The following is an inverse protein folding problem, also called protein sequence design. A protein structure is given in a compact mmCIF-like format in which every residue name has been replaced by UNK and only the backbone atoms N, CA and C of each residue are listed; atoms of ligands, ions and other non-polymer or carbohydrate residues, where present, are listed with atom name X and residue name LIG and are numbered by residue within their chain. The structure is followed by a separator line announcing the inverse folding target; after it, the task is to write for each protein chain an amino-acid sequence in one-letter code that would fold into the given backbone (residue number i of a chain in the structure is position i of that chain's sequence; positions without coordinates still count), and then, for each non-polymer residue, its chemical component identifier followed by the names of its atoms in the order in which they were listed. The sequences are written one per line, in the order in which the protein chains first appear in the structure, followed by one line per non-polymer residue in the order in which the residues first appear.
data_IF_138146249091
#
_entry.id   IF_138146249091
#
_cell.length_a   1.000
_cell.length_b   1.000
_cell.length_c   1.000
_cell.angle_alpha   90.00
_cell.angle_beta   90.00
_cell.angle_gamma   90.00
#
_symmetry.space_group_name_H-M   'P 1'
#
loop_
_entity.id
_entity.type
_entity.pdbx_description
1 polymer ?
#
# COMPACT_ATOMS: atom_id res chain seq x y z
N UNK A 1 -4.56 -16.27 9.29
CA UNK A 1 -5.76 -15.53 10.27
C UNK A 1 -6.77 -14.98 9.71
N UNK A 2 -6.59 -14.05 8.78
CA UNK A 2 -7.10 -13.12 8.00
C UNK A 2 -8.61 -14.14 7.12
N UNK A 3 -8.27 -15.21 6.15
CA UNK A 3 -8.48 -15.97 5.73
C UNK A 3 -9.74 -16.93 6.63
N UNK A 4 -9.42 -17.38 7.63
CA UNK A 4 -9.97 -17.57 8.85
C UNK A 4 -11.33 -16.93 9.47
N UNK A 5 -10.89 -15.74 9.65
CA UNK A 5 -12.01 -14.58 10.02
C UNK A 5 -13.27 -14.60 8.81
N UNK A 6 -12.55 -14.75 7.80
CA UNK A 6 -13.51 -14.14 6.52
C UNK A 6 -14.52 -15.27 6.47
N UNK A 7 -13.91 -16.29 6.98
CA UNK A 7 -14.49 -17.74 6.40
C UNK A 7 -15.60 -18.12 7.50
N UNK A 8 -14.95 -17.71 8.85
CA UNK A 8 -15.76 -17.82 10.20
C UNK A 8 -16.82 -16.82 9.99
N UNK A 9 -17.10 -15.66 9.19
CA UNK A 9 -17.72 -14.90 9.47
C UNK A 9 -19.18 -15.15 8.05
N UNK A 10 -18.38 -16.10 7.23
CA UNK A 10 -19.53 -16.89 7.08
C UNK A 10 -19.20 -16.48 4.98
N UNK A 11 -18.13 -15.66 4.73
CA UNK A 11 -17.05 -15.45 3.14
C UNK A 11 -16.69 -16.09 2.88
N UNK A 12 -16.19 -16.29 1.66
CA UNK A 12 -14.98 -17.11 1.01
C UNK A 12 -13.93 -16.15 0.98
N UNK A 13 -12.58 -16.50 1.07
CA UNK A 13 -11.12 -16.28 1.20
C UNK A 13 -10.39 -17.51 1.03
N UNK A 14 -9.76 -16.79 0.25
CA UNK A 14 -8.42 -17.85 -0.02
C UNK A 14 -6.63 -16.77 0.25
N UNK A 15 -6.01 -17.72 0.38
CA UNK A 15 -4.76 -16.38 1.10
C UNK A 15 -3.42 -17.19 -0.62
N UNK A 16 -3.02 -16.36 -1.46
CA UNK A 16 -2.27 -16.07 -2.12
C UNK A 16 -1.07 -15.48 -1.89
N UNK A 17 0.10 -15.25 -2.34
CA UNK A 17 1.21 -14.58 -2.40
C UNK A 17 1.30 -13.78 -4.10
N UNK A 18 2.16 -12.82 -4.01
CA UNK A 18 2.44 -12.38 -5.14
C UNK A 18 3.22 -13.28 -6.42
N UNK A 19 4.11 -14.88 -5.86
CA UNK A 19 4.40 -16.00 -7.11
C UNK A 19 3.41 -16.47 -7.45
N UNK A 20 2.21 -16.76 -6.95
CA UNK A 20 1.46 -17.59 -7.44
C UNK A 20 0.94 -16.79 -8.64
N UNK A 21 0.42 -17.48 -9.81
CA UNK A 21 0.01 -16.93 -11.07
C UNK A 21 0.76 -15.62 -11.85
N UNK A 22 2.02 -15.62 -11.30
CA UNK A 22 3.40 -14.49 -11.42
C UNK A 22 2.25 -13.14 -11.45
N UNK A 23 1.51 -12.92 -10.11
CA UNK A 23 0.74 -11.64 -9.56
C UNK A 23 1.72 -10.42 -9.32
N UNK A 24 3.07 -10.90 -8.88
CA UNK A 24 3.91 -9.87 -8.63
C UNK A 24 5.10 -10.11 -9.35
N UNK A 25 5.76 -9.60 -10.11
CA UNK A 25 7.18 -9.49 -10.93
C UNK A 25 7.83 -8.46 -9.99
N UNK A 26 8.34 -8.82 -9.27
CA UNK A 26 10.00 -7.76 -8.55
C UNK A 26 11.37 -8.18 -8.94
N UNK A 27 11.61 -6.61 -8.33
CA UNK A 27 13.15 -6.61 -8.75
C UNK A 27 13.89 -6.86 -7.41
N UNK A 28 15.57 -6.70 -7.51
CA UNK A 28 15.92 -6.58 -5.80
C UNK A 28 16.14 -5.25 -5.91
N UNK A 29 15.57 -5.21 -4.47
CA UNK A 29 15.47 -3.41 -4.16
C UNK A 29 17.26 -2.98 -3.78
N UNK A 30 17.95 -2.02 -4.27
CA UNK A 30 19.23 -1.78 -4.23
C UNK A 30 19.59 -0.30 -3.46
N UNK A 31 19.54 -0.32 -2.53
CA UNK A 31 20.17 1.31 -1.69
C UNK A 31 21.53 1.56 -1.75
N UNK A 32 21.76 2.95 -1.88
CA UNK A 32 22.78 3.47 -1.78
C UNK A 32 22.97 4.11 -0.82
N UNK A 33 23.81 4.01 -0.02
CA UNK A 33 24.22 4.98 1.13
C UNK A 33 25.46 5.63 0.82
N UNK A 34 25.84 7.47 0.43
CA UNK A 34 26.51 7.94 0.39
C UNK A 34 27.52 8.11 1.51
N UNK A 35 28.92 7.92 1.21
CA UNK A 35 29.73 7.53 2.54
C UNK A 35 30.30 9.46 2.78
N UNK A 36 29.68 10.30 4.02
CA UNK A 36 29.60 11.88 3.87
C UNK A 36 30.94 11.80 3.97
N UNK A 37 31.97 11.34 4.23
CA UNK A 37 33.53 11.59 3.99
C UNK A 37 34.22 11.15 2.80
N UNK A 38 33.64 10.33 2.21
CA UNK A 38 34.12 9.99 0.77
C UNK A 38 32.90 10.20 -0.51
N UNK A 39 33.89 10.27 -1.56
CA UNK A 39 32.63 10.54 -3.06
C UNK A 39 32.38 8.87 -3.30
N UNK A 40 32.29 7.78 -2.21
CA UNK A 40 31.90 6.39 -2.15
C UNK A 40 30.93 6.43 -2.17
N UNK A 41 29.97 5.90 -2.93
CA UNK A 41 28.77 5.45 -2.86
C UNK A 41 28.98 3.82 -3.10
N UNK A 42 28.52 3.23 -1.27
CA UNK A 42 28.20 1.65 -0.85
C UNK A 42 27.01 1.13 -1.53
N UNK A 43 26.85 0.20 -2.51
CA UNK A 43 25.25 -0.36 -2.17
C UNK A 43 25.46 -1.21 -0.73
N UNK A 44 24.46 -0.86 -0.26
CA UNK A 44 23.53 -1.92 0.99
C UNK A 44 22.87 -3.28 0.26
N UNK A 45 23.67 -4.18 0.51
CA UNK A 45 22.71 -5.42 0.93
C UNK A 45 21.80 -5.61 1.96
N UNK A 46 20.24 -5.26 1.02
CA UNK A 46 19.29 -5.90 1.88
C UNK A 46 18.70 -7.09 1.92
N UNK A 47 19.54 -7.86 1.52
CA UNK A 47 19.23 -9.49 1.07
C UNK A 47 18.00 -9.55 0.12
N UNK A 48 16.92 -10.19 0.81
CA UNK A 48 15.33 -11.28 -0.11
C UNK A 48 14.70 -9.69 -0.09
N UNK A 49 14.98 -8.55 -0.39
CA UNK A 49 14.12 -7.44 -0.22
C UNK A 49 13.97 -7.01 -2.04
N UNK A 50 12.69 -7.15 -2.50
CA UNK A 50 12.33 -6.64 -3.67
C UNK A 50 11.45 -5.16 -3.76
N UNK A 51 11.46 -4.58 -4.81
CA UNK A 51 10.14 -4.27 -5.04
C UNK A 51 9.25 -4.63 -6.47
N UNK A 52 8.36 -4.44 -6.29
CA UNK A 52 7.02 -4.75 -7.25
C UNK A 52 7.57 -4.14 -8.88
N UNK A 53 7.76 -4.82 -9.81
CA UNK A 53 8.31 -4.30 -11.36
C UNK A 53 7.01 -4.41 -12.35
N UNK A 54 6.05 -5.35 -12.02
CA UNK A 54 4.86 -5.39 -12.79
C UNK A 54 4.45 -6.52 -12.13
N UNK A 55 2.74 -6.07 -12.21
CA UNK A 55 1.57 -7.13 -11.39
C UNK A 55 0.93 -7.34 -12.94
N UNK A 56 0.33 -8.58 -12.75
CA UNK A 56 -0.46 -9.52 -13.40
C UNK A 56 -1.80 -9.79 -13.19
N UNK A 57 -2.54 -9.15 -13.10
CA UNK A 57 -3.78 -8.89 -12.08
C UNK A 57 -4.26 -10.34 -12.72
N UNK A 58 -4.27 -10.98 -13.88
CA UNK A 58 -5.02 -12.24 -14.21
C UNK A 58 -5.14 -13.31 -13.33
N UNK A 59 -4.50 -13.46 -12.13
CA UNK A 59 -5.21 -14.45 -11.49
C UNK A 59 -6.52 -14.06 -10.22
N UNK A 60 -6.33 -12.74 -10.26
CA UNK A 60 -7.31 -11.77 -9.48
C UNK A 60 -8.69 -12.27 -10.03
N UNK A 61 -8.71 -11.81 -11.54
CA UNK A 61 -10.27 -12.24 -12.13
C UNK A 61 -10.71 -13.50 -12.09
N UNK A 62 -10.11 -14.45 -11.41
CA UNK A 62 -10.89 -15.64 -11.61
C UNK A 62 -11.32 -15.72 -10.35
N UNK A 63 -10.76 -14.87 -9.30
CA UNK A 63 -11.49 -15.20 -7.59
C UNK A 63 -12.74 -13.74 -8.18
N UNK A 64 -12.96 -13.09 -8.89
CA UNK A 64 -13.92 -12.13 -9.14
C UNK A 64 -15.00 -12.55 -9.45
N UNK A 65 -15.17 -13.27 -10.28
CA UNK A 65 -16.04 -14.57 -10.66
C UNK A 65 -16.81 -15.13 -9.97
N UNK A 66 -16.12 -15.78 -8.67
CA UNK A 66 -16.27 -16.85 -7.77
C UNK A 66 -16.90 -16.14 -6.50
N UNK A 67 -17.15 -14.46 -6.23
CA UNK A 67 -17.13 -13.89 -5.05
C UNK A 67 -16.34 -13.95 -3.85
N UNK A 68 -15.03 -14.79 -4.43
CA UNK A 68 -13.90 -15.24 -3.42
C UNK A 68 -12.56 -14.05 -2.89
N UNK A 69 -12.62 -13.77 -1.72
CA UNK A 69 -11.77 -12.69 -1.55
C UNK A 69 -10.41 -13.18 -1.50
N UNK A 70 -9.19 -12.64 -2.43
CA UNK A 70 -8.20 -12.54 -1.87
C UNK A 70 -6.98 -12.13 -1.07
N UNK A 71 -6.84 -12.61 -0.69
CA UNK A 71 -5.56 -12.84 0.82
C UNK A 71 -4.50 -12.74 0.46
N UNK A 72 -3.81 -11.52 0.07
CA UNK A 72 -2.33 -11.56 -0.54
C UNK A 72 -1.28 -11.15 0.46
N UNK A 73 0.03 -11.99 0.57
CA UNK A 73 1.29 -11.75 1.43
C UNK A 73 2.07 -10.98 -0.07
N UNK A 74 2.89 -10.16 0.72
CA UNK A 74 3.31 -9.31 -0.45
C UNK A 74 4.54 -9.94 -0.70
N UNK A 75 4.87 -10.80 -1.35
CA UNK A 75 6.02 -11.65 -1.59
C UNK A 75 6.02 -11.62 -2.76
N UNK A 76 7.00 -11.28 -3.79
CA UNK A 76 7.04 -11.27 -5.26
C UNK A 76 8.11 -12.14 -5.58
N UNK A 77 8.03 -12.66 -7.08
CA UNK A 77 8.80 -13.90 -8.04
C UNK A 77 9.84 -12.57 -8.23
N UNK A 78 11.43 -12.76 -8.43
CA UNK A 78 12.70 -12.17 -8.64
C UNK A 78 12.48 -12.86 -9.87
N UNK A 79 13.87 -12.30 -10.72
CA UNK A 79 13.78 -12.46 -12.55
C UNK A 79 14.59 -13.75 -12.46
N UNK A 80 15.32 -14.63 -11.30
CA UNK A 80 16.09 -16.01 -11.36
C UNK A 80 15.64 -16.95 -10.75
N UNK A 81 13.98 -16.01 -10.47
CA UNK A 81 12.73 -17.51 -9.42
C UNK A 81 13.04 -17.41 -8.13
N UNK A 82 13.91 -16.23 -7.17
CA UNK A 82 13.92 -16.05 -6.18
C UNK A 82 13.04 -15.60 -5.34
N UNK A 83 12.99 -15.32 -4.28
CA UNK A 83 11.99 -15.16 -3.62
C UNK A 83 12.00 -13.69 -2.48
N UNK A 84 11.14 -12.24 -3.42
CA UNK A 84 11.27 -11.10 -2.47
C UNK A 84 10.42 -10.96 -1.64
N UNK A 85 10.63 -10.60 -0.65
CA UNK A 85 10.11 -9.65 0.09
C UNK A 85 9.49 -7.91 -0.24
N UNK A 86 8.60 -7.60 -0.07
CA UNK A 86 8.13 -6.53 -0.73
C UNK A 86 7.57 -6.12 0.54
N UNK A 87 7.58 -4.79 0.61
CA UNK A 87 7.17 -3.95 1.43
C UNK A 87 5.43 -4.02 1.07
N UNK A 88 4.63 -3.90 2.86
CA UNK A 88 3.18 -4.20 2.13
C UNK A 88 2.32 -2.86 1.75
N UNK A 89 2.71 -1.82 1.53
CA UNK A 89 1.88 -0.39 1.25
C UNK A 89 2.55 -0.33 -0.08
N UNK A 90 3.77 -0.68 -0.71
CA UNK A 90 4.24 -0.64 -1.77
C UNK A 90 3.21 -2.18 -2.48
N UNK A 91 3.38 -3.31 -2.21
CA UNK A 91 2.58 -4.68 -2.81
C UNK A 91 1.22 -4.36 -3.22
N UNK A 92 0.48 -3.33 -2.32
CA UNK A 92 -0.79 -3.40 -1.59
C UNK A 92 -0.94 -2.04 -3.26
N UNK A 93 -0.21 -0.94 -3.40
CA UNK A 93 -0.45 0.14 -4.00
C UNK A 93 -0.28 -0.70 -5.37
N UNK A 94 0.62 -1.11 -5.60
CA UNK A 94 1.04 -2.08 -6.70
C UNK A 94 -0.40 -2.35 -7.66
N UNK A 95 -0.54 -3.90 -6.57
CA UNK A 95 -2.14 -4.43 -6.72
C UNK A 95 -3.19 -3.50 -7.41
N UNK A 96 -3.39 -2.50 -6.46
CA UNK A 96 -4.75 -1.70 -6.70
C UNK A 96 -4.41 -0.95 -7.98
N UNK A 97 -3.03 -0.75 -7.94
CA UNK A 97 -3.48 -0.10 -9.87
C UNK A 97 -3.46 -0.72 -10.60
N UNK A 98 -2.81 -1.78 -10.39
CA UNK A 98 -2.87 -2.98 -11.68
C UNK A 98 -4.11 -3.76 -12.21
N UNK A 99 -5.02 -3.82 -11.14
CA UNK A 99 -6.35 -3.69 -11.25
C UNK A 99 -7.60 -2.88 -11.09
N UNK A 100 -7.31 -1.69 -11.24
CA UNK A 100 -8.04 -0.41 -11.50
C UNK A 100 -8.50 -0.21 -10.38
N UNK A 101 -8.23 -0.34 -9.04
CA UNK A 101 -9.06 -0.40 -7.98
C UNK A 101 -9.70 0.64 -7.89
N UNK A 102 -11.25 1.25 -7.39
CA UNK A 102 -11.53 2.11 -6.94
C UNK A 102 -10.95 3.20 -6.01
N UNK A 103 -10.93 2.02 -4.75
CA UNK A 103 -10.32 2.70 -3.79
C UNK A 103 -9.28 1.65 -2.95
N UNK A 104 -7.84 2.65 -2.36
CA UNK A 104 -7.21 1.81 -1.79
C UNK A 104 -7.52 2.28 -0.13
N UNK A 105 -7.30 1.07 0.99
CA UNK A 105 -7.17 1.28 2.08
C UNK A 105 -5.98 1.08 2.64
N UNK A 106 -5.29 1.86 3.02
CA UNK A 106 -3.84 1.46 3.75
C UNK A 106 -4.42 1.45 5.79
N UNK A 107 -4.48 0.07 6.28
CA UNK A 107 -4.61 0.32 7.65
C UNK A 107 -3.63 0.42 8.44
N UNK A 108 -3.41 1.04 9.38
CA UNK A 108 -2.14 1.66 10.28
C UNK A 108 -2.04 1.70 11.38
N UNK A 109 -1.17 2.14 12.26
CA UNK A 109 -1.17 2.27 14.20
C UNK A 109 -1.40 4.07 13.67
N UNK A 110 -2.22 4.49 12.69
CA UNK A 110 -1.68 6.10 13.07
C UNK A 110 -3.30 6.38 12.75
N UNK A 111 -3.75 7.56 13.58
CA UNK A 111 -4.84 7.78 12.91
C UNK A 111 -5.30 8.51 11.43
N UNK A 112 -3.95 9.05 10.72
CA UNK A 112 -4.16 9.63 9.66
C UNK A 112 -3.51 10.67 9.52
N UNK A 113 -3.35 11.20 8.75
CA UNK A 113 -2.23 12.71 8.93
C UNK A 113 -2.68 14.10 9.51
N UNK A 114 -1.78 14.49 10.44
CA UNK A 114 -2.17 15.38 11.31
C UNK A 114 -1.90 16.88 10.68
N UNK A 115 -2.85 17.78 11.29
CA UNK A 115 -2.48 18.83 11.18
C UNK A 115 -1.43 19.46 12.12
N UNK A 116 -1.30 21.09 12.40
CA UNK A 116 -0.53 21.77 12.81
C UNK A 116 -1.10 21.51 14.57
N UNK A 117 -2.01 21.84 14.60
CA UNK A 117 -3.41 21.77 15.91
C UNK A 117 -3.32 20.30 15.82
N UNK A 118 -2.87 19.24 15.36
CA UNK A 118 -3.10 17.62 15.98
C UNK A 118 -4.25 17.36 15.56
N UNK A 119 -5.34 17.73 14.70
CA UNK A 119 -6.41 16.84 14.02
C UNK A 119 -6.18 16.14 13.11
N UNK A 120 -6.88 15.29 12.67
CA UNK A 120 -7.04 14.33 11.77
C UNK A 120 -7.14 15.38 10.47
N UNK A 121 -6.71 15.41 9.26
CA UNK A 121 -7.10 16.39 8.08
C UNK A 121 -8.07 14.82 7.25
N UNK A 122 -9.03 14.99 7.09
CA UNK A 122 -10.05 14.07 6.31
C UNK A 122 -9.70 13.68 5.08
N UNK A 123 -9.42 14.75 4.28
CA UNK A 123 -9.09 14.59 2.64
C UNK A 123 -8.36 15.41 2.28
N UNK A 124 -7.28 15.49 1.04
CA UNK A 124 -6.21 16.22 0.68
C UNK A 124 -6.19 15.34 -0.65
N UNK A 125 -5.61 16.59 -1.81
CA UNK A 125 -5.33 16.27 -2.97
C UNK A 125 -3.94 15.81 -3.10
N UNK A 126 -3.41 15.15 -3.69
CA UNK A 126 -1.91 14.98 -4.08
C UNK A 126 -0.97 16.29 -4.17
N UNK A 127 -1.53 17.43 -4.31
CA UNK A 127 -0.95 18.45 -4.55
C UNK A 127 -0.60 19.48 -3.28
N UNK A 128 -1.55 19.08 -2.24
CA UNK A 128 -1.65 19.51 -0.28
C UNK A 128 -0.88 18.67 -0.16
N UNK A 129 -0.93 17.21 -0.07
CA UNK A 129 0.19 16.24 0.44
C UNK A 129 1.61 16.43 0.19
N UNK A 130 1.90 17.03 -1.18
CA UNK A 130 3.63 17.44 -1.57
C UNK A 130 4.19 18.52 -0.65
N UNK A 131 3.17 19.31 -0.89
CA UNK A 131 3.23 20.95 0.03
C UNK A 131 3.22 20.36 1.76
N UNK A 132 2.78 19.70 2.22
CA UNK A 132 2.49 19.03 3.68
C UNK A 132 4.21 18.00 3.88
N UNK A 133 4.17 17.66 2.85
CA UNK A 133 5.32 16.56 3.19
C UNK A 133 6.68 17.73 2.91
N UNK A 134 6.72 18.91 2.38
CA UNK A 134 8.12 19.88 2.24
C UNK A 134 7.81 20.42 2.82
N UNK A 135 7.00 20.88 3.45
CA UNK A 135 7.25 21.77 4.88
C UNK A 135 7.11 20.96 6.41
N UNK A 136 7.46 19.50 5.86
CA UNK A 136 7.67 18.92 7.77
C UNK A 136 6.43 18.43 8.33
N UNK A 137 5.29 18.81 7.96
CA UNK A 137 4.02 18.63 8.56
C UNK A 137 3.94 16.91 8.49
N UNK A 138 3.88 16.66 7.37
CA UNK A 138 4.04 14.90 7.17
C UNK A 138 5.48 14.45 7.21
N UNK A 139 5.75 13.02 8.29
CA UNK A 139 7.38 13.01 8.77
C UNK A 139 7.14 11.72 8.91
N UNK A 140 8.56 11.56 9.17
CA UNK A 140 8.73 9.93 9.44
C UNK A 140 8.00 8.68 8.59
N UNK A 141 7.36 7.82 9.54
CA UNK A 141 7.34 6.42 8.83
C UNK A 141 5.97 6.99 7.83
N UNK A 142 5.52 8.18 7.75
CA UNK A 142 4.17 8.70 7.11
C UNK A 142 4.75 8.96 6.15
N UNK A 143 5.82 9.68 5.58
CA UNK A 143 6.24 9.75 4.24
C UNK A 143 5.88 8.68 3.39
N UNK A 144 6.68 7.71 3.38
CA UNK A 144 6.74 6.73 2.56
C UNK A 144 5.20 5.94 2.37
N UNK A 145 3.99 6.03 3.32
CA UNK A 145 2.72 5.97 3.22
C UNK A 145 2.10 7.29 2.06
N UNK A 146 2.16 7.99 2.18
CA UNK A 146 1.66 9.15 1.55
C UNK A 146 2.10 9.08 -0.21
N UNK A 147 3.64 8.67 -0.49
CA UNK A 147 4.52 8.57 -1.46
C UNK A 147 3.09 7.47 -1.99
N UNK A 148 3.26 5.79 -1.49
CA UNK A 148 2.43 5.35 -2.21
C UNK A 148 0.73 5.65 -2.17
N UNK A 149 0.04 6.61 -1.39
CA UNK A 149 -0.98 7.05 -1.86
C UNK A 149 -0.88 7.68 -3.37
N UNK A 150 -0.52 8.87 -3.40
CA UNK A 150 0.02 9.82 -4.57
C UNK A 150 0.25 8.93 -5.66
N UNK A 151 1.07 8.12 -5.43
CA UNK A 151 1.27 7.17 -6.85
C UNK A 151 0.28 6.34 -7.22
N UNK A 152 -0.16 5.76 -6.08
CA UNK A 152 -1.93 5.22 -6.73
C UNK A 152 -3.17 5.91 -7.24
N UNK A 153 -3.16 7.13 -6.15
CA UNK A 153 -4.07 7.87 -7.38
C UNK A 153 -3.92 8.46 -8.43
N UNK A 154 -2.27 8.86 -8.82
CA UNK A 154 -1.69 9.07 -9.77
C UNK A 154 -1.82 8.02 -10.99
N UNK A 155 -1.88 6.41 -10.94
CA UNK A 155 -2.04 5.11 -11.57
C UNK A 155 -3.59 5.45 -12.05
N UNK A 156 -4.33 6.12 -11.14
CA UNK A 156 -5.83 6.08 -11.85
C UNK A 156 -6.44 5.41 -10.64
N UNK A 157 -6.34 4.74 -9.49
CA UNK A 157 -6.86 4.71 -8.80
C UNK A 157 -7.71 5.91 -8.28
N UNK A 158 -9.32 5.88 -7.79
CA UNK A 158 -9.96 7.02 -7.26
C UNK A 158 -9.54 7.51 -6.30
N UNK A 159 -9.54 7.00 -4.78
CA UNK A 159 -8.77 7.51 -3.95
C UNK A 159 -7.78 6.57 -3.26
N UNK A 160 -6.75 7.35 -2.37
CA UNK A 160 -6.15 6.17 -1.59
C UNK A 160 -6.55 6.80 0.01
N UNK A 161 -6.78 6.03 0.90
CA UNK A 161 -7.07 6.44 2.43
C UNK A 161 -6.14 5.60 3.16
N UNK A 162 -5.79 6.36 4.47
CA UNK A 162 -5.14 6.01 5.52
C UNK A 162 -5.77 5.84 6.69
N UNK A 163 -5.85 4.58 7.40
CA UNK A 163 -6.89 4.39 8.40
C UNK A 163 -6.15 3.71 9.42
N UNK A 164 -6.57 4.38 10.50
CA UNK A 164 -6.62 3.82 11.85
C UNK A 164 -6.97 2.48 12.17
N UNK A 165 -5.94 0.72 11.44
CA UNK A 165 -6.31 -0.43 11.88
C UNK A 165 -6.61 -0.59 13.60
N UNK A 166 -6.02 0.13 14.37
CA UNK A 166 -6.60 -0.44 15.70
C UNK A 166 -8.23 0.40 16.32
N UNK A 167 -8.99 0.93 15.15
CA UNK A 167 -10.06 1.46 15.53
C UNK A 167 -10.84 0.17 15.08
N UNK A 168 -11.79 -0.60 16.25
CA UNK A 168 -13.07 -1.20 15.58
C UNK A 168 -13.91 -0.63 14.95
N UNK A 169 -14.25 -1.57 13.37
CA UNK A 169 -15.05 -1.48 12.58
C UNK A 169 -14.41 -0.15 11.57
N UNK A 170 -13.49 0.28 11.48
CA UNK A 170 -13.06 1.69 11.12
C UNK A 170 -13.05 1.83 9.46
N UNK A 171 -12.82 0.30 8.75
CA UNK A 171 -13.39 0.61 7.17
C UNK A 171 -14.78 0.56 7.22
N UNK A 172 -15.77 0.02 8.23
CA UNK A 172 -16.83 -0.05 7.69
C UNK A 172 -17.20 1.67 7.86
N UNK A 173 -16.71 2.42 9.11
CA UNK A 173 -16.85 3.68 9.48
C UNK A 173 -16.58 4.25 7.96
N UNK A 174 -15.53 4.35 7.67
CA UNK A 174 -14.94 5.29 6.63
C UNK A 174 -15.94 4.79 5.47
N UNK A 175 -16.24 3.90 5.33
CA UNK A 175 -16.79 3.32 3.81
C UNK A 175 -18.75 4.06 3.98
N UNK A 176 -19.36 4.63 5.04
CA UNK A 176 -20.78 4.52 5.68
C UNK A 176 -20.94 5.74 5.92
N UNK A 177 -20.19 6.51 6.60
CA UNK A 177 -20.18 7.72 7.03
C UNK A 177 -19.45 8.91 6.04
N UNK A 178 -20.00 10.10 6.31
CA UNK A 178 -19.81 10.96 5.42
C UNK A 178 -18.15 11.64 5.90
N UNK A 179 -18.09 11.51 7.56
CA UNK A 179 -16.64 12.08 7.99
C UNK A 179 -15.56 11.48 7.52
N UNK A 180 -15.70 9.81 7.41
CA UNK A 180 -14.93 8.75 7.80
C UNK A 180 -14.04 8.92 9.09
N UNK A 181 -13.01 8.19 9.06
CA UNK A 181 -11.62 8.19 10.53
C UNK A 181 -10.51 8.29 9.90
N UNK A 182 -10.27 8.46 8.59
CA UNK A 182 -8.65 8.61 8.18
C UNK A 182 -8.64 9.87 7.37
N UNK A 183 -7.41 9.40 6.83
CA UNK A 183 -7.09 10.74 5.61
C UNK A 183 -7.20 10.04 4.05
N UNK A 184 -8.19 10.89 3.32
CA UNK A 184 -8.47 10.57 2.14
C UNK A 184 -7.57 11.27 1.26
N UNK A 185 -6.29 10.45 0.58
CA UNK A 185 -5.81 11.25 -1.14
C UNK A 185 -6.18 11.17 -1.88
N UNK A 186 -7.20 12.20 -2.90
CA UNK A 186 -8.20 12.34 -4.14
C UNK A 186 -6.60 12.65 -5.15
N UNK A 187 -7.11 12.78 -6.73
CA UNK A 187 -6.93 13.35 -7.34
C UNK A 187 -7.69 14.85 -7.20
N UNK A 188 -6.91 15.72 -8.14
CA UNK A 188 -8.05 17.42 -8.23
C UNK A 188 -8.87 17.63 -8.90
#
# INVERSE_FOLDING_TARGET
QIVAGISSAGGYAVGICGKDGNLIQAERLKRTKRDPDSNIERVLDLGLVGDPKEVNPYILDAFNDGDITPVISPIGLGPDGETLNINADTAAGAIAAAVGATRLYMLTDVAGVLDRDGKVIQEMTMAEAAVLTDDGTIQGGMIPKIETCIDVVKSGVGAATIIDGRVPHAILIELFTKGGVGTQIIRE
#
